data_IF_085335836633
#
_entry.id   IF_085335836633
#
_cell.length_a   1.000
_cell.length_b   1.000
_cell.length_c   1.000
_cell.angle_alpha   90.00
_cell.angle_beta   90.00
_cell.angle_gamma   90.00
#
_symmetry.space_group_name_H-M   'P 1'
#
loop_
_entity.id
_entity.type
_entity.pdbx_description
1 polymer ?
#
# COMPACT_ATOMS: atom_id res chain seq x y z
N UNK A 1 -14.28 21.06 -17.59
CA UNK A 1 -13.13 19.59 -18.02
C UNK A 1 -11.92 19.78 -16.48
N UNK A 2 -12.19 19.54 -15.44
CA UNK A 2 -11.26 19.08 -14.44
C UNK A 2 -9.89 17.80 -15.10
N UNK A 3 -8.80 18.18 -14.90
CA UNK A 3 -7.69 17.80 -15.40
C UNK A 3 -7.37 17.13 -13.82
N UNK A 4 -7.60 15.22 -13.85
CA UNK A 4 -7.33 14.67 -12.37
C UNK A 4 -5.99 14.58 -12.74
N UNK A 5 -4.84 15.23 -11.89
CA UNK A 5 -3.60 15.52 -11.38
C UNK A 5 -3.28 14.11 -11.26
N UNK A 6 -2.18 13.41 -12.33
CA UNK A 6 -1.54 12.29 -11.84
C UNK A 6 -0.44 12.83 -11.65
N UNK A 7 -0.61 12.14 -9.89
CA UNK A 7 0.49 12.66 -9.33
C UNK A 7 1.98 11.62 -9.66
N UNK A 8 2.75 11.89 -10.41
CA UNK A 8 4.01 11.37 -10.55
C UNK A 8 4.64 11.41 -9.53
N UNK A 9 4.79 10.02 -8.37
CA UNK A 9 5.59 10.06 -7.17
C UNK A 9 7.07 9.94 -8.09
N UNK A 10 7.92 11.16 -8.57
CA UNK A 10 9.49 11.16 -7.98
C UNK A 10 10.33 10.33 -8.16
N UNK A 11 10.33 10.02 -9.48
CA UNK A 11 11.62 9.68 -9.54
C UNK A 11 12.54 8.37 -9.43
N UNK A 12 12.31 7.38 -8.56
CA UNK A 12 12.82 6.56 -7.97
C UNK A 12 12.19 5.78 -7.13
N UNK A 13 11.51 3.94 -7.28
CA UNK A 13 11.30 3.59 -6.48
C UNK A 13 11.89 3.11 -5.22
N UNK A 14 10.96 3.07 -4.60
CA UNK A 14 11.66 2.51 -3.19
C UNK A 14 13.03 1.31 -3.15
N UNK A 15 14.19 1.33 -2.67
CA UNK A 15 15.13 0.47 -3.30
C UNK A 15 15.46 -0.55 -1.91
N UNK A 16 14.79 -0.09 -1.03
CA UNK A 16 14.79 -0.66 0.64
C UNK A 16 13.02 -0.59 1.60
N UNK A 17 12.85 -1.84 2.31
CA UNK A 17 12.04 -1.88 3.00
C UNK A 17 11.69 -0.42 3.87
N UNK A 18 12.96 -0.30 4.43
CA UNK A 18 13.07 1.27 5.19
C UNK A 18 12.42 2.22 4.45
N UNK A 19 12.87 2.37 2.73
CA UNK A 19 12.46 3.46 2.43
C UNK A 19 10.91 3.47 1.72
N UNK A 20 10.23 2.33 2.09
CA UNK A 20 8.72 2.78 2.51
C UNK A 20 8.37 3.35 3.13
N UNK A 21 9.00 4.11 4.54
CA UNK A 21 8.54 4.00 5.77
C UNK A 21 8.07 5.63 5.48
N UNK A 22 8.81 6.44 4.36
CA UNK A 22 8.65 7.62 4.24
C UNK A 22 7.59 7.90 3.21
N UNK A 23 6.93 7.09 2.73
CA UNK A 23 5.61 7.19 1.38
C UNK A 23 4.77 7.45 2.01
N UNK A 24 4.04 8.23 0.50
CA UNK A 24 3.04 9.12 0.96
C UNK A 24 1.81 7.81 1.39
N UNK A 25 2.30 6.53 0.46
CA UNK A 25 1.54 5.13 0.61
C UNK A 25 1.80 4.40 2.02
N UNK A 26 2.46 4.59 2.86
CA UNK A 26 2.84 3.92 3.86
C UNK A 26 1.89 4.89 5.08
N UNK A 27 1.67 6.27 4.82
CA UNK A 27 0.68 6.97 5.84
C UNK A 27 -0.70 6.34 6.17
N UNK A 28 -1.04 6.28 7.56
CA UNK A 28 -2.91 5.91 7.54
C UNK A 28 -3.57 6.98 6.71
N UNK A 29 -4.54 6.26 6.40
CA UNK A 29 -5.48 6.69 5.62
C UNK A 29 -6.12 7.61 5.75
N UNK A 30 -6.21 8.46 6.99
CA UNK A 30 -6.40 9.54 7.70
C UNK A 30 -5.52 10.53 7.59
N UNK A 31 -4.45 10.67 7.27
CA UNK A 31 -3.52 11.84 7.46
C UNK A 31 -3.52 12.32 5.97
N UNK A 32 -3.62 13.48 6.40
CA UNK A 32 -3.04 14.34 5.01
C UNK A 32 -1.55 14.04 4.69
N UNK A 33 -1.99 13.79 3.22
CA UNK A 33 -0.92 13.35 2.07
C UNK A 33 -0.71 11.92 1.70
N UNK A 34 -1.81 11.24 2.58
CA UNK A 34 -1.90 9.79 2.40
C UNK A 34 -2.18 9.78 0.77
N UNK A 35 -1.52 9.04 0.30
CA UNK A 35 -2.64 8.18 -1.08
C UNK A 35 -1.70 7.00 -1.40
N UNK A 36 -2.62 6.60 -2.39
CA UNK A 36 -3.09 4.82 -2.77
C UNK A 36 -1.64 4.55 -3.17
N UNK A 37 -0.75 3.62 -3.24
CA UNK A 37 0.31 3.24 -4.06
C UNK A 37 0.21 2.94 -5.20
N UNK A 38 1.10 3.34 -5.85
CA UNK A 38 1.17 3.11 -7.10
C UNK A 38 1.29 1.54 -7.95
N UNK A 39 1.18 0.72 -9.13
CA UNK A 39 1.17 -0.49 -9.24
C UNK A 39 2.76 -0.84 -9.17
N UNK A 40 3.99 -0.01 -9.62
CA UNK A 40 4.98 0.00 -9.03
C UNK A 40 5.59 -0.20 -7.89
N UNK A 41 4.92 0.61 -7.11
CA UNK A 41 4.91 0.77 -5.22
C UNK A 41 4.80 -0.75 -4.68
N UNK A 42 3.45 -1.34 -5.57
CA UNK A 42 3.01 -2.60 -5.15
C UNK A 42 4.27 -3.78 -5.19
N UNK A 43 4.01 -3.77 -6.73
CA UNK A 43 5.22 -4.80 -7.45
C UNK A 43 6.59 -4.30 -6.71
N UNK A 44 6.95 -3.60 -5.87
CA UNK A 44 8.25 -3.40 -5.61
C UNK A 44 8.37 -3.71 -4.18
N UNK A 45 7.39 -3.88 -3.10
CA UNK A 45 7.24 -4.24 -1.93
C UNK A 45 7.46 -5.48 -1.79
N UNK A 46 6.77 -6.41 -3.18
CA UNK A 46 6.32 -7.80 -2.72
C UNK A 46 8.12 -8.29 -3.30
N UNK A 47 8.43 -7.54 -4.40
CA UNK A 47 10.26 -8.13 -4.84
C UNK A 47 11.08 -7.86 -3.19
N UNK A 48 10.75 -6.60 -2.63
CA UNK A 48 11.82 -6.46 -1.59
C UNK A 48 11.74 -7.27 -0.53
N UNK A 49 10.59 -7.82 -0.19
CA UNK A 49 10.04 -8.46 1.16
C UNK A 49 10.21 -10.30 0.58
N UNK A 50 10.13 -10.22 -0.74
CA UNK A 50 10.56 -11.82 -1.33
C UNK A 50 9.33 -12.94 -1.83
N UNK A 51 8.32 -11.87 -1.78
CA UNK A 51 7.32 -12.82 -1.55
C UNK A 51 6.26 -13.24 -3.31
N UNK A 52 5.59 -14.60 -3.05
CA UNK A 52 5.24 -14.83 -4.71
C UNK A 52 4.16 -14.24 -4.33
N UNK A 53 3.52 -13.80 -5.35
CA UNK A 53 1.57 -13.48 -6.11
C UNK A 53 1.20 -14.70 -4.80
N UNK A 54 1.24 -15.87 -4.80
CA UNK A 54 0.10 -16.67 -4.27
C UNK A 54 0.36 -16.48 -2.62
N UNK A 55 1.29 -16.20 -1.87
CA UNK A 55 2.23 -15.70 -0.71
C UNK A 55 1.20 -15.03 -0.52
N UNK A 56 1.12 -13.73 -1.53
CA UNK A 56 0.71 -12.23 -0.98
C UNK A 56 -0.64 -12.29 -1.05
N UNK A 57 -1.40 -13.45 -2.04
CA UNK A 57 -3.08 -13.49 -1.89
C UNK A 57 -3.44 -14.18 -0.95
N UNK A 58 -2.83 -15.22 -0.45
CA UNK A 58 -2.95 -15.72 0.86
C UNK A 58 -2.86 -14.90 2.02
N UNK A 59 -1.73 -14.17 2.22
CA UNK A 59 -1.81 -13.25 3.16
C UNK A 59 -2.97 -12.12 3.51
N UNK A 60 -3.24 -11.36 2.17
CA UNK A 60 -4.62 -10.11 2.02
C UNK A 60 -6.01 -11.11 1.78
N UNK A 61 -6.04 -12.40 1.74
CA UNK A 61 -7.16 -13.13 1.74
C UNK A 61 -7.87 -13.13 0.28
N UNK A 62 -7.40 -13.26 -0.52
CA UNK A 62 -8.04 -13.46 -2.29
C UNK A 62 -7.72 -14.37 -2.93
N UNK A 63 -8.27 -15.00 -3.96
CA UNK A 63 -8.72 -15.57 -4.52
C UNK A 63 -6.98 -15.90 -5.07
N UNK A 64 -6.55 -17.55 -5.50
CA UNK A 64 -5.41 -17.62 -6.34
C UNK A 64 -5.42 -19.10 -6.63
N UNK A 65 -4.43 -19.49 -7.77
CA UNK A 65 -4.24 -20.52 -8.24
C UNK A 65 -2.41 -21.10 -7.67
N UNK A 66 -2.63 -22.35 -7.26
CA UNK A 66 -1.47 -22.60 -6.98
C UNK A 66 -0.38 -23.04 -7.69
N UNK A 67 -0.73 -23.22 -9.20
CA UNK A 67 0.03 -22.85 -10.60
C UNK A 67 0.39 -21.41 -11.11
N UNK A 68 -0.81 -21.12 -11.24
CA UNK A 68 -1.18 -19.72 -11.84
C UNK A 68 -1.29 -18.68 -11.49
N UNK A 69 -0.69 -18.25 -9.89
CA UNK A 69 -0.89 -17.23 -8.93
C UNK A 69 -1.68 -17.00 -8.64
N UNK A 70 -2.41 -15.45 -8.29
CA UNK A 70 -3.65 -14.68 -8.45
C UNK A 70 -3.71 -13.46 -9.56
N UNK A 71 -5.08 -13.62 -10.16
CA UNK A 71 -5.04 -12.64 -11.04
C UNK A 71 -5.65 -11.18 -10.25
N UNK A 72 -5.77 -11.36 -9.10
CA UNK A 72 -6.32 -9.99 -8.39
C UNK A 72 -4.87 -8.79 -7.57
N UNK A 73 -3.69 -9.83 -7.12
CA UNK A 73 -1.99 -9.40 -7.60
C UNK A 73 -1.79 -8.99 -8.44
N UNK A 74 -1.80 -9.62 -9.86
CA UNK A 74 -1.33 -9.65 -11.23
C UNK A 74 -2.33 -8.29 -11.33
N UNK A 75 -3.52 -7.71 -11.25
CA UNK A 75 -4.32 -6.67 -11.37
C UNK A 75 -3.49 -5.46 -10.90
N UNK A 76 -3.36 -5.85 -9.90
CA UNK A 76 -3.04 -4.77 -8.80
C UNK A 76 -1.72 -3.96 -9.13
N UNK A 77 -0.98 -4.44 -9.66
CA UNK A 77 0.46 -4.60 -10.24
C UNK A 77 0.24 -3.93 -11.98
N UNK A 78 -0.89 -3.79 -12.70
CA UNK A 78 -0.64 -3.59 -14.24
C UNK A 78 -0.62 -2.23 -13.83
N UNK A 79 -0.35 -1.52 -15.06
CA UNK A 79 -0.02 -0.34 -14.79
C UNK A 79 -1.65 0.33 -15.35
N UNK A 80 -1.77 1.87 -14.66
CA UNK A 80 -2.82 2.11 -14.72
C UNK A 80 -3.68 2.38 -16.12
N UNK A 81 -2.73 2.70 -16.73
CA UNK A 81 -3.51 2.45 -18.52
C UNK A 81 -4.12 1.23 -19.23
N UNK A 82 -3.93 0.36 -18.21
CA UNK A 82 -4.70 -0.77 -18.98
C UNK A 82 -5.90 -1.38 -18.34
N UNK A 83 -6.86 -1.88 -19.30
CA UNK A 83 -8.37 -2.25 -18.39
C UNK A 83 -8.13 -3.01 -17.44
N UNK A 84 -7.48 -3.41 -17.33
CA UNK A 84 -7.22 -4.89 -16.31
C UNK A 84 -6.62 -4.59 -14.99
N UNK A 85 -6.26 -3.16 -14.77
CA UNK A 85 -5.54 -2.23 -13.64
C UNK A 85 -6.65 -2.35 -12.69
N UNK A 86 -6.36 -2.64 -11.46
CA UNK A 86 -6.91 -2.21 -10.42
C UNK A 86 -6.29 -1.60 -9.25
N UNK A 87 -6.44 -0.39 -8.56
CA UNK A 87 -5.88 -0.21 -7.26
C UNK A 87 -6.37 -1.46 -6.26
N UNK A 88 -5.37 -1.40 -5.39
CA UNK A 88 -5.35 -2.24 -4.15
C UNK A 88 -6.02 -1.13 -2.82
N UNK A 89 -6.66 -1.85 -2.65
CA UNK A 89 -7.32 -1.97 -1.57
C UNK A 89 -6.95 -1.31 -0.25
N UNK A 90 -7.13 -0.28 0.52
CA UNK A 90 -6.54 0.59 1.92
C UNK A 90 -5.66 -0.65 2.57
N UNK A 91 -6.84 -1.13 3.14
CA UNK A 91 -6.64 -2.50 4.28
C UNK A 91 -5.76 -3.88 3.39
N UNK A 92 -5.75 -3.73 2.34
CA UNK A 92 -4.91 -5.07 1.86
C UNK A 92 -3.52 -4.47 1.91
N UNK A 93 -3.10 -3.18 1.21
CA UNK A 93 -1.97 -2.27 1.09
C UNK A 93 -1.42 -2.41 2.72
N UNK A 94 -2.22 -2.09 3.96
CA UNK A 94 -2.34 -1.80 5.39
C UNK A 94 -1.43 -3.00 5.96
N UNK A 95 -2.26 -4.30 5.49
CA UNK A 95 -1.85 -5.36 6.47
C UNK A 95 -0.13 -5.79 5.81
N UNK A 96 -0.18 -5.67 4.06
CA UNK A 96 1.39 -5.92 3.37
C UNK A 96 2.44 -5.48 4.34
N UNK A 97 2.16 -4.00 4.33
CA UNK A 97 3.05 -3.17 5.13
C UNK A 97 3.57 -3.79 6.49
N UNK A 98 2.25 -3.89 7.26
CA UNK A 98 2.23 -4.23 8.54
C UNK A 98 3.35 -5.74 8.50
N UNK A 99 2.99 -6.90 7.79
CA UNK A 99 3.95 -7.83 7.57
C UNK A 99 5.38 -7.78 6.54
N UNK A 100 5.21 -6.89 6.38
CA UNK A 100 6.73 -6.60 5.93
C UNK A 100 7.41 -6.09 7.07
N UNK A 101 7.30 -5.34 8.15
CA UNK A 101 7.83 -4.73 8.88
C UNK A 101 8.22 -3.38 8.37
N UNK A 102 7.17 -2.72 7.59
CA UNK A 102 7.27 -0.98 6.94
C UNK A 102 6.23 -0.79 8.12
N UNK A 103 5.75 -1.08 8.59
CA UNK A 103 4.49 -0.19 9.38
C UNK A 103 4.70 -1.15 11.12
N UNK A 104 3.99 -0.34 11.68
CA UNK A 104 3.78 -0.78 13.30
C UNK A 104 2.25 -0.80 13.11
N UNK A 105 1.79 -1.38 14.09
CA UNK A 105 0.10 -1.24 15.03
C UNK A 105 0.06 0.24 15.11
N UNK A 106 0.62 0.18 15.83
CA UNK A 106 0.61 2.00 16.71
C UNK A 106 0.47 3.06 15.55
N UNK A 107 1.55 2.81 14.71
CA UNK A 107 1.16 3.92 13.64
C UNK A 107 -0.36 3.80 13.18
N UNK A 108 -1.06 3.01 13.21
CA UNK A 108 -2.49 3.08 12.68
C UNK A 108 -3.29 3.22 13.78
N UNK A 109 -3.19 3.64 14.92
CA UNK A 109 -3.71 3.93 16.06
C UNK A 109 -3.88 4.80 17.22
N UNK A 110 -2.48 5.75 16.51
CA UNK A 110 -1.95 6.94 16.90
C UNK A 110 -3.21 7.93 16.75
N UNK A 111 -4.17 7.93 15.82
CA UNK A 111 -4.95 9.28 14.84
C UNK A 111 -5.87 9.24 16.49
N UNK A 112 -6.60 8.98 17.48
CA UNK A 112 -7.53 8.40 17.80
C UNK A 112 -7.63 9.17 19.42
N UNK A 113 -6.01 9.14 20.05
CA UNK A 113 -6.44 9.45 21.77
C UNK A 113 -5.75 11.24 21.59
N UNK A 114 -4.88 12.12 21.13
CA UNK A 114 -4.14 13.02 21.87
C UNK A 114 -5.28 14.35 21.68
N UNK A 115 -6.61 14.03 21.23
CA UNK A 115 -7.16 15.32 20.93
C UNK A 115 -8.40 15.08 22.56
N UNK A 116 -7.86 14.16 23.32
CA UNK A 116 -9.04 14.01 24.48
C UNK A 116 -8.87 14.63 25.90
N UNK A 117 -7.60 15.12 25.66
CA UNK A 117 -7.23 15.75 27.12
C UNK A 117 -6.72 17.56 26.71
N UNK A 118 -7.17 18.24 26.17
CA UNK A 118 -7.10 19.79 26.26
C UNK A 118 -8.48 20.45 26.29
N UNK A 119 -9.20 20.14 26.49
CA UNK A 119 -10.15 20.89 27.17
C UNK A 119 -10.68 21.23 28.74
N UNK A 120 -9.97 21.53 29.81
CA UNK A 120 -9.72 21.54 31.10
C UNK A 120 -9.05 22.62 31.67
N UNK A 121 -9.23 23.82 30.99
CA UNK A 121 -8.73 25.46 31.41
C UNK A 121 -9.77 26.28 31.80
#
# INVERSE_FOLDING_TARGET
>A
METIAFYDTGGVLPNSLDAFKNRACSLPFGKDGYAPPSPQEVDRLIKLAGWSQSRVARLVGVTYNPKKGSSTIRKWRTAVENHDYRQIPYASWRLMLLYAGVVSVDDGLQDGLDNAGQNGG
#
